data_IF_447546655686
#
_entry.id   IF_447546655686
#
_cell.length_a   1.000
_cell.length_b   1.000
_cell.length_c   1.000
_cell.angle_alpha   90.00
_cell.angle_beta   90.00
_cell.angle_gamma   90.00
#
_symmetry.space_group_name_H-M   'P 1'
#
loop_
_entity.id
_entity.type
_entity.pdbx_description
1 polymer ?
#
# COMPACT_ATOMS: atom_id res chain seq x y z
N UNK A 1 37.30 -12.33 25.39
CA UNK A 1 36.38 -11.59 25.15
C UNK A 1 34.87 -11.55 25.21
N UNK A 2 34.03 -10.83 26.33
CA UNK A 2 33.17 -11.43 26.81
C UNK A 2 32.39 -10.35 25.52
N UNK A 3 31.36 -11.06 25.16
CA UNK A 3 30.51 -10.46 24.23
C UNK A 3 29.79 -9.69 25.11
N UNK A 4 29.16 -8.49 25.22
CA UNK A 4 27.79 -7.84 25.89
C UNK A 4 27.35 -8.15 25.13
N UNK A 5 26.40 -8.73 25.00
CA UNK A 5 25.02 -9.17 25.01
C UNK A 5 24.04 -7.83 25.43
N UNK A 6 23.65 -7.02 23.78
CA UNK A 6 23.17 -5.64 24.10
C UNK A 6 21.55 -5.93 24.86
N UNK A 7 21.35 -6.03 25.76
CA UNK A 7 20.18 -5.63 26.17
C UNK A 7 18.95 -4.29 25.77
N UNK A 8 18.24 -4.74 24.74
CA UNK A 8 17.61 -3.81 24.07
C UNK A 8 16.71 -3.10 24.78
N UNK A 9 16.40 -2.19 24.89
CA UNK A 9 14.91 -1.92 25.69
C UNK A 9 13.61 -1.51 25.01
N UNK A 10 12.57 -1.58 25.17
CA UNK A 10 11.07 -2.13 24.55
C UNK A 10 11.61 -0.85 23.74
N UNK A 11 11.95 0.45 24.28
CA UNK A 11 11.72 1.53 23.23
C UNK A 11 12.81 1.78 22.19
N UNK A 12 14.24 0.98 22.48
CA UNK A 12 15.14 1.06 21.35
C UNK A 12 14.20 -0.11 20.51
N UNK A 13 13.46 -0.85 20.78
CA UNK A 13 12.00 -2.12 19.88
C UNK A 13 11.42 -0.85 18.88
N UNK A 14 10.70 -0.39 19.65
CA UNK A 14 9.81 0.62 18.76
C UNK A 14 10.85 1.44 17.94
N UNK A 15 12.02 1.93 18.30
CA UNK A 15 12.77 2.93 17.57
C UNK A 15 13.30 2.41 16.35
N UNK A 16 13.86 0.70 16.70
CA UNK A 16 14.32 0.28 15.59
C UNK A 16 13.12 -0.22 14.34
N UNK A 17 12.12 -0.67 14.72
CA UNK A 17 10.93 -1.07 14.32
C UNK A 17 10.38 0.05 13.32
N UNK A 18 10.36 0.93 13.48
CA UNK A 18 9.93 2.33 12.92
C UNK A 18 11.35 3.08 11.84
N UNK A 19 12.24 2.26 12.03
CA UNK A 19 13.49 2.76 11.22
C UNK A 19 13.39 1.48 10.11
N UNK A 20 13.11 0.13 10.44
CA UNK A 20 12.53 -0.52 9.33
C UNK A 20 11.48 -0.68 8.48
N UNK A 21 10.48 -0.22 9.04
CA UNK A 21 9.02 0.32 8.35
C UNK A 21 9.29 1.17 7.27
N UNK A 22 9.65 2.22 7.75
CA UNK A 22 10.10 3.77 7.03
C UNK A 22 10.99 3.75 5.86
N UNK A 23 12.18 2.62 6.15
CA UNK A 23 12.80 1.80 5.25
C UNK A 23 12.37 0.89 4.25
N UNK A 24 11.02 0.63 4.24
CA UNK A 24 10.43 -0.26 3.22
C UNK A 24 10.15 0.91 2.34
N UNK A 25 8.97 1.41 2.54
CA UNK A 25 8.50 2.49 1.94
C UNK A 25 9.65 3.03 0.90
N UNK A 26 10.92 3.31 1.49
CA UNK A 26 11.80 4.21 0.42
C UNK A 26 12.08 3.23 -0.30
N UNK A 27 12.82 1.89 0.38
CA UNK A 27 12.81 0.64 -0.82
C UNK A 27 11.92 0.53 -2.20
N UNK A 28 10.83 0.78 -1.32
CA UNK A 28 9.76 0.35 -2.29
C UNK A 28 9.59 1.40 -3.55
N UNK A 29 9.72 2.59 -3.30
CA UNK A 29 9.73 3.68 -3.83
C UNK A 29 11.10 3.93 -5.07
N UNK A 30 12.29 3.25 -3.90
CA UNK A 30 13.65 3.91 -5.13
C UNK A 30 14.14 2.26 -5.94
N UNK A 31 13.06 1.36 -5.63
CA UNK A 31 13.83 -0.13 -5.94
C UNK A 31 12.87 -0.86 -6.75
N UNK A 32 11.54 -0.33 -6.98
CA UNK A 32 10.36 -0.60 -7.60
C UNK A 32 9.98 0.46 -8.58
N UNK A 33 9.23 1.59 -8.19
CA UNK A 33 8.82 3.05 -8.62
C UNK A 33 9.56 3.54 -9.48
N UNK A 34 10.42 4.20 -9.25
CA UNK A 34 11.72 5.45 -9.70
C UNK A 34 12.20 4.16 -10.62
N UNK A 35 12.75 3.43 -11.11
CA UNK A 35 13.35 2.46 -11.95
C UNK A 35 12.13 2.43 -12.92
N UNK A 36 10.73 2.11 -12.91
CA UNK A 36 9.90 2.28 -13.71
C UNK A 36 9.47 3.54 -14.13
N UNK A 37 9.50 4.27 -13.41
CA UNK A 37 9.57 5.96 -14.02
C UNK A 37 9.92 6.67 -14.85
N UNK A 38 11.46 5.86 -14.53
CA UNK A 38 12.73 6.38 -15.78
C UNK A 38 12.69 5.47 -17.06
N UNK A 39 12.08 3.90 -16.64
CA UNK A 39 11.96 3.10 -17.78
C UNK A 39 13.70 2.54 -17.79
N UNK A 40 14.24 2.48 -16.65
CA UNK A 40 15.61 1.64 -16.59
C UNK A 40 15.59 -0.11 -16.36
N UNK A 41 14.65 -0.44 -16.27
CA UNK A 41 14.57 -1.73 -16.52
C UNK A 41 13.84 -2.02 -17.78
N UNK A 42 14.56 -3.32 -18.76
CA UNK A 42 13.20 -3.54 -19.83
C UNK A 42 11.82 -4.06 -19.10
N UNK A 43 11.25 -3.51 -19.40
CA UNK A 43 9.84 -3.33 -19.82
C UNK A 43 8.68 -4.64 -20.77
N UNK A 44 8.19 -5.39 -19.91
CA UNK A 44 7.56 -5.81 -21.06
C UNK A 44 6.35 -5.69 -21.67
N UNK A 45 5.95 -4.00 -20.81
CA UNK A 45 4.55 -3.10 -21.26
C UNK A 45 5.47 -1.86 -21.28
N UNK A 46 4.27 -0.80 -21.57
CA UNK A 46 4.96 0.43 -22.33
C UNK A 46 3.99 1.10 -21.09
N UNK A 47 4.61 0.88 -19.46
CA UNK A 47 4.48 1.48 -18.12
C UNK A 47 5.10 2.57 -17.84
N UNK A 48 6.15 3.12 -18.56
CA UNK A 48 7.51 3.81 -17.96
C UNK A 48 7.02 5.28 -18.42
N UNK A 49 7.60 6.54 -17.92
CA UNK A 49 7.47 7.87 -18.33
C UNK A 49 8.47 8.29 -18.97
N UNK A 50 9.68 7.57 -19.58
CA UNK A 50 11.20 8.01 -20.27
C UNK A 50 10.66 9.52 -21.42
N UNK A 51 10.02 9.57 -22.05
CA UNK A 51 9.38 10.65 -22.60
C UNK A 51 9.12 11.87 -21.65
N UNK A 52 8.57 11.65 -20.73
CA UNK A 52 8.12 13.01 -19.94
C UNK A 52 9.60 13.33 -19.14
N UNK A 53 10.26 12.32 -18.75
CA UNK A 53 11.38 12.31 -18.21
C UNK A 53 12.56 13.13 -18.66
N UNK A 54 12.49 12.51 -20.38
CA UNK A 54 13.48 13.31 -21.04
C UNK A 54 13.09 14.82 -21.31
N UNK A 55 11.60 15.44 -21.63
CA UNK A 55 11.29 16.98 -21.65
C UNK A 55 11.76 17.81 -20.31
N UNK A 56 11.86 17.12 -19.28
CA UNK A 56 12.36 17.74 -18.07
C UNK A 56 13.79 17.86 -17.97
N UNK A 57 14.41 19.34 -18.53
CA UNK A 57 15.79 19.32 -19.30
C UNK A 57 16.07 20.49 -17.74
N UNK A 58 15.91 21.65 -17.60
CA UNK A 58 15.70 22.52 -16.96
C UNK A 58 14.77 22.83 -15.65
N UNK A 59 15.35 23.09 -14.31
CA UNK A 59 14.35 24.01 -13.04
C UNK A 59 13.17 24.61 -14.09
N UNK A 60 12.93 25.72 -14.91
CA UNK A 60 11.94 26.18 -15.70
C UNK A 60 10.96 25.05 -15.95
N UNK A 61 11.26 24.08 -16.16
CA UNK A 61 10.69 22.32 -17.06
C UNK A 61 9.18 22.55 -16.09
N UNK A 62 9.68 22.82 -14.64
CA UNK A 62 9.27 22.19 -13.52
C UNK A 62 8.67 22.85 -12.77
N UNK A 63 9.10 24.34 -12.29
CA UNK A 63 8.62 25.17 -12.04
C UNK A 63 7.38 25.83 -12.49
N UNK A 64 6.35 25.49 -13.21
CA UNK A 64 5.35 26.47 -13.72
C UNK A 64 4.02 27.02 -12.97
N UNK A 65 3.42 27.89 -13.36
CA UNK A 65 2.12 27.96 -13.03
C UNK A 65 2.02 28.81 -12.05
N UNK A 66 0.76 28.14 -10.76
CA UNK A 66 1.62 28.29 -9.39
C UNK A 66 2.02 27.75 -8.66
N UNK A 67 3.17 27.15 -9.09
CA UNK A 67 4.63 26.46 -8.63
C UNK A 67 5.92 27.14 -8.73
N UNK A 68 5.83 28.62 -8.68
CA UNK A 68 6.66 29.20 -9.46
C UNK A 68 8.25 29.31 -8.35
N UNK A 69 9.32 29.83 -8.94
CA UNK A 69 10.35 30.02 -8.67
C UNK A 69 10.04 31.26 -7.41
N UNK A 70 10.27 31.04 -5.57
CA UNK A 70 10.22 32.49 -5.39
C UNK A 70 11.74 32.50 -4.44
N UNK A 71 12.18 33.75 -4.32
CA UNK A 71 13.45 34.01 -3.91
C UNK A 71 13.73 33.26 -2.16
N UNK A 72 14.66 33.42 -2.16
CA UNK A 72 15.33 33.15 -1.03
C UNK A 72 14.68 33.83 0.37
N UNK A 73 14.26 34.85 0.49
CA UNK A 73 14.33 35.60 1.67
C UNK A 73 12.57 35.73 1.11
N UNK A 74 11.61 35.32 0.48
CA UNK A 74 10.29 34.90 0.50
C UNK A 74 10.32 33.52 0.98
N UNK A 75 10.60 32.37 0.90
CA UNK A 75 10.86 31.16 1.36
C UNK A 75 11.70 31.58 2.75
N UNK A 76 12.45 31.64 3.75
CA UNK A 76 13.31 32.23 4.77
C UNK A 76 12.04 33.02 5.89
N UNK A 77 11.27 33.59 4.72
CA UNK A 77 10.22 34.32 5.69
C UNK A 77 9.23 33.42 5.99
N UNK A 78 8.84 32.22 5.20
CA UNK A 78 7.76 31.35 5.34
C UNK A 78 8.45 29.98 6.42
N UNK A 79 9.31 29.98 6.11
CA UNK A 79 10.15 28.40 6.68
C UNK A 79 10.91 28.74 8.33
N UNK A 80 11.50 30.09 8.02
CA UNK A 80 12.12 30.60 9.01
C UNK A 80 13.94 30.11 8.70
N UNK A 81 14.81 30.92 9.37
CA UNK A 81 16.53 30.68 8.78
C UNK A 81 17.12 29.01 9.36
N UNK A 82 16.31 28.39 10.88
CA UNK A 82 16.75 26.73 11.20
C UNK A 82 16.90 26.06 9.87
N UNK A 83 15.22 25.81 9.40
CA UNK A 83 14.75 25.01 8.32
C UNK A 83 15.84 25.24 6.74
N UNK A 84 15.72 26.25 6.10
CA UNK A 84 16.72 26.74 5.38
C UNK A 84 18.17 26.19 5.51
N UNK A 85 18.34 26.24 6.56
CA UNK A 85 20.10 25.69 6.75
C UNK A 85 19.87 24.19 6.98
N UNK A 86 18.79 23.42 7.46
CA UNK A 86 18.78 22.10 6.83
C UNK A 86 18.84 21.46 5.76
N UNK A 87 17.66 22.38 5.30
CA UNK A 87 17.38 22.04 3.67
C UNK A 87 18.81 22.61 2.59
N UNK A 88 19.90 23.26 3.02
CA UNK A 88 20.68 24.07 2.19
C UNK A 88 22.12 22.19 2.38
N UNK A 89 22.35 22.09 4.16
CA UNK A 89 23.36 21.22 4.58
C UNK A 89 22.84 19.63 4.13
N UNK A 90 21.80 19.65 3.31
CA UNK A 90 21.06 18.21 3.04
C UNK A 90 21.42 18.33 1.51
N UNK A 91 21.70 19.26 1.05
CA UNK A 91 21.77 19.85 -0.73
C UNK A 91 20.43 19.44 -1.49
N UNK A 92 19.01 20.11 -0.85
CA UNK A 92 17.54 19.84 -1.50
C UNK A 92 17.94 21.46 -1.61
N UNK A 93 16.97 21.20 -3.10
CA UNK A 93 16.93 22.73 -3.54
C UNK A 93 15.49 23.45 -2.74
N UNK A 94 16.02 24.54 -2.69
CA UNK A 94 15.10 25.60 -1.55
C UNK A 94 13.48 25.36 -2.09
N UNK A 95 13.42 25.96 -3.59
CA UNK A 95 12.21 25.72 -4.56
C UNK A 95 11.35 24.91 -4.30
N UNK A 96 11.79 23.48 -4.24
CA UNK A 96 11.41 22.44 -4.11
C UNK A 96 10.43 22.07 -2.96
N UNK A 97 11.49 22.29 -1.60
CA UNK A 97 11.90 22.11 -0.29
C UNK A 97 10.59 22.56 0.40
N UNK A 98 9.76 24.29 -0.32
CA UNK A 98 9.47 25.08 -0.13
C UNK A 98 7.79 23.97 -0.62
N UNK A 99 8.08 23.80 -1.78
CA UNK A 99 6.74 22.95 -2.37
C UNK A 99 6.42 21.45 -1.75
N UNK A 100 7.45 21.21 -1.52
CA UNK A 100 7.11 19.71 -0.69
C UNK A 100 6.65 19.81 0.60
N UNK A 101 6.89 20.77 1.45
CA UNK A 101 6.97 21.09 2.75
C UNK A 101 5.23 21.37 2.75
N UNK A 102 4.86 22.56 1.47
CA UNK A 102 3.49 22.74 1.58
C UNK A 102 3.08 21.61 1.36
N UNK A 103 3.16 21.11 0.44
CA UNK A 103 2.14 19.28 0.13
C UNK A 103 2.22 18.73 1.74
N UNK A 104 3.78 18.31 2.10
CA UNK A 104 3.37 17.76 3.33
C UNK A 104 2.48 18.53 4.66
N UNK A 105 2.31 19.48 4.46
CA UNK A 105 1.62 20.55 5.83
C UNK A 105 2.65 20.41 7.46
N UNK A 106 3.67 20.69 6.84
CA UNK A 106 5.29 20.21 8.23
C UNK A 106 5.27 20.86 9.60
N UNK A 107 3.65 22.12 9.03
CA UNK A 107 3.17 23.30 9.79
C UNK A 107 2.24 22.63 11.12
N UNK A 108 1.83 21.55 10.40
CA UNK A 108 0.47 20.96 10.98
C UNK A 108 0.83 19.55 12.02
N UNK A 109 1.05 19.50 12.68
CA UNK A 109 0.78 18.52 13.34
C UNK A 109 -0.08 17.41 14.19
N UNK A 110 -1.19 17.67 13.56
CA UNK A 110 -1.69 16.91 13.75
C UNK A 110 -1.71 15.38 13.52
N UNK A 111 -2.56 14.15 14.17
CA UNK A 111 -2.08 12.93 13.92
C UNK A 111 -3.47 12.38 12.79
N UNK A 112 -2.84 11.65 11.85
CA UNK A 112 -3.81 11.63 10.92
C UNK A 112 -4.08 12.26 9.83
N UNK A 113 -3.33 13.46 10.17
CA UNK A 113 -3.89 14.44 8.92
C UNK A 113 -3.73 14.28 7.47
N UNK A 114 -5.05 14.57 6.56
CA UNK A 114 -4.98 14.27 5.09
C UNK A 114 -3.97 15.00 4.39
N UNK A 115 -3.52 14.41 3.18
CA UNK A 115 -2.65 15.43 2.37
C UNK A 115 -3.54 15.97 1.29
N UNK A 116 -3.38 17.44 0.02
CA UNK A 116 -4.28 17.26 -0.19
C UNK A 116 -3.95 16.20 -1.75
N UNK A 117 -4.84 16.72 -2.78
CA UNK A 117 -3.52 15.54 -3.90
C UNK A 117 -2.97 15.98 -4.65
N UNK A 118 -1.99 15.13 -4.78
CA UNK A 118 -0.45 15.64 -5.33
C UNK A 118 -1.00 16.43 -7.02
N UNK A 119 -0.37 17.44 -7.14
CA UNK A 119 -0.70 18.09 -8.41
C UNK A 119 0.43 17.46 -9.06
N UNK A 120 0.34 17.51 -10.86
CA UNK A 120 0.83 17.13 -11.91
C UNK A 120 2.36 17.97 -11.61
N UNK A 121 2.33 19.13 -11.25
CA UNK A 121 3.51 19.76 -11.17
C UNK A 121 4.31 19.66 -10.13
N UNK A 122 3.78 18.95 -9.12
CA UNK A 122 5.05 18.74 -7.53
C UNK A 122 5.22 17.14 -8.13
N UNK A 123 4.26 16.54 -8.93
CA UNK A 123 4.63 15.31 -9.03
C UNK A 123 5.83 15.41 -10.77
N UNK A 124 6.16 16.22 -10.97
CA UNK A 124 7.08 16.61 -12.08
C UNK A 124 8.20 17.22 -11.27
N UNK A 125 8.18 17.87 -10.43
CA UNK A 125 9.40 18.41 -9.45
C UNK A 125 9.68 17.19 -9.00
N UNK A 126 9.23 16.45 -8.12
CA UNK A 126 10.03 14.82 -7.58
C UNK A 126 10.61 14.08 -8.72
N UNK A 127 9.78 13.67 -10.14
CA UNK A 127 10.43 13.60 -10.68
C UNK A 127 11.93 14.03 -11.11
N UNK A 128 12.00 15.16 -11.16
CA UNK A 128 13.18 15.96 -11.69
C UNK A 128 14.17 15.96 -10.94
N UNK A 129 13.82 16.39 -9.98
CA UNK A 129 15.17 16.33 -8.19
C UNK A 129 15.13 14.87 -7.94
N UNK A 130 14.44 13.72 -8.30
CA UNK A 130 14.85 12.45 -7.74
C UNK A 130 16.24 12.00 -9.38
N UNK A 131 15.85 12.26 -10.71
CA UNK A 131 16.83 12.14 -11.57
C UNK A 131 17.95 12.30 -11.17
N UNK A 132 18.01 13.83 -10.70
CA UNK A 132 19.57 14.07 -10.30
C UNK A 132 19.87 13.80 -8.69
N UNK A 133 19.04 13.70 -7.88
CA UNK A 133 19.24 13.36 -6.51
C UNK A 133 19.05 11.74 -5.91
N UNK A 134 19.38 10.52 -6.48
CA UNK A 134 18.88 9.16 -6.19
C UNK A 134 18.69 9.31 -5.08
N UNK A 135 19.13 9.55 -3.52
CA UNK A 135 18.75 9.53 -2.51
C UNK A 135 17.46 10.73 -2.00
N UNK A 136 17.15 11.48 -2.99
CA UNK A 136 15.96 12.45 -2.28
C UNK A 136 14.90 12.01 -1.44
N UNK A 137 14.10 10.73 -2.48
CA UNK A 137 13.26 10.72 -1.11
C UNK A 137 13.84 10.11 0.25
N UNK A 138 14.49 9.71 0.44
CA UNK A 138 15.23 9.14 1.67
C UNK A 138 15.46 10.96 2.21
N UNK A 139 16.38 11.56 1.92
CA UNK A 139 16.79 12.94 2.30
C UNK A 139 14.94 14.02 3.24
N UNK A 140 14.14 13.61 1.64
CA UNK A 140 13.02 14.45 2.36
C UNK A 140 11.95 13.52 3.67
N UNK A 141 12.40 12.22 3.62
CA UNK A 141 11.75 11.11 5.04
C UNK A 141 12.60 11.80 5.91
N UNK A 142 14.42 11.68 5.90
CA UNK A 142 14.94 12.59 7.34
C UNK A 142 14.28 13.66 7.87
N UNK A 143 14.13 14.75 6.91
CA UNK A 143 13.84 15.92 6.98
C UNK A 143 12.51 16.14 7.71
N UNK A 144 11.43 15.13 7.31
CA UNK A 144 9.92 14.96 7.89
C UNK A 144 10.58 14.68 9.56
N UNK A 145 11.03 13.57 9.76
CA UNK A 145 11.42 13.09 10.79
C UNK A 145 12.15 13.83 11.90
N UNK A 146 12.54 15.09 11.25
CA UNK A 146 13.31 16.13 12.52
C UNK A 146 12.40 17.01 13.03
N UNK A 147 10.92 17.13 11.65
CA UNK A 147 10.05 18.16 11.76
C UNK A 147 8.57 17.38 12.83
N UNK A 148 8.71 16.17 12.29
CA UNK A 148 7.41 15.38 12.89
C UNK A 148 7.67 14.36 13.67
N UNK A 149 6.77 13.34 14.25
CA UNK A 149 7.08 12.39 14.52
C UNK A 149 7.05 11.46 14.02
N UNK A 150 7.50 10.02 13.57
CA UNK A 150 7.74 9.04 13.21
C UNK A 150 6.77 8.32 12.29
N UNK A 151 5.69 8.30 13.39
CA UNK A 151 4.56 8.01 12.58
C UNK A 151 3.83 8.53 11.48
N UNK A 152 3.81 9.84 12.08
CA UNK A 152 2.97 10.76 11.33
C UNK A 152 4.04 10.99 9.89
N UNK A 153 5.21 11.30 9.95
CA UNK A 153 6.20 11.08 8.92
C UNK A 153 5.94 10.03 8.12
N UNK A 154 6.17 8.81 8.70
CA UNK A 154 5.80 7.45 7.81
C UNK A 154 3.73 7.57 6.98
N UNK A 155 3.21 7.95 7.96
CA UNK A 155 1.77 8.42 7.23
C UNK A 155 1.91 8.67 5.71
N UNK A 156 2.31 10.34 6.16
CA UNK A 156 2.53 11.18 5.47
C UNK A 156 3.39 10.51 3.84
N UNK A 157 4.61 9.73 4.13
CA UNK A 157 4.80 9.35 3.15
C UNK A 157 4.76 8.27 2.42
N UNK A 158 3.96 7.40 3.02
CA UNK A 158 2.91 6.11 2.49
C UNK A 158 1.82 7.06 1.77
N UNK A 159 0.92 7.72 2.21
CA UNK A 159 0.51 8.88 1.02
C UNK A 159 1.03 9.92 -0.35
N UNK A 160 2.14 9.63 0.52
CA UNK A 160 2.78 10.02 -0.78
C UNK A 160 3.30 9.53 -2.40
N UNK A 161 3.20 7.92 -1.62
CA UNK A 161 3.59 7.05 -2.51
C UNK A 161 2.43 6.92 -2.65
N UNK A 162 1.13 6.11 -2.48
CA UNK A 162 0.08 6.14 -2.91
C UNK A 162 -0.80 6.99 -4.39
N UNK A 163 -0.22 8.23 -3.98
CA UNK A 163 -0.81 9.57 -4.61
C UNK A 163 0.17 9.26 -5.72
N UNK A 164 1.24 9.62 -5.70
CA UNK A 164 2.33 9.15 -6.95
C UNK A 164 2.21 8.25 -7.74
N UNK A 165 2.01 6.98 -7.12
CA UNK A 165 1.13 5.66 -7.62
C UNK A 165 0.05 6.42 -8.95
N UNK A 166 -0.67 6.83 -8.11
CA UNK A 166 -2.35 7.35 -8.79
C UNK A 166 -2.28 8.14 -9.96
N UNK A 167 -0.75 9.19 -10.17
CA UNK A 167 -0.70 10.24 -10.61
C UNK A 167 0.24 9.59 -12.08
N UNK A 168 0.92 8.67 -11.45
CA UNK A 168 2.14 7.77 -12.92
C UNK A 168 0.45 6.97 -13.33
N UNK A 169 -0.08 6.20 -12.68
CA UNK A 169 -1.25 5.51 -13.55
C UNK A 169 -2.06 6.57 -14.76
N UNK A 170 -2.28 7.28 -14.09
CA UNK A 170 -2.89 8.33 -15.01
C UNK A 170 -2.40 9.02 -16.14
N UNK A 171 -0.89 8.67 -16.31
CA UNK A 171 -0.38 9.47 -17.21
C UNK A 171 0.38 8.00 -18.14
N UNK A 172 0.04 7.04 -17.79
CA UNK A 172 0.54 5.74 -18.85
C UNK A 172 -0.77 4.87 -19.37
N UNK A 173 -1.81 4.99 -18.36
CA UNK A 173 -3.17 4.19 -18.62
C UNK A 173 -3.55 3.93 -20.03
N UNK A 174 -3.18 5.73 -20.86
CA UNK A 174 -3.68 5.62 -22.21
C UNK A 174 -2.86 4.59 -23.21
N UNK A 175 -1.37 4.88 -23.14
CA UNK A 175 -0.44 4.46 -24.07
C UNK A 175 -0.47 2.82 -23.36
N UNK A 176 -1.03 2.52 -22.45
CA UNK A 176 -1.05 0.92 -22.08
C UNK A 176 -2.01 0.38 -22.98
N UNK A 177 -3.05 0.97 -23.12
CA UNK A 177 -4.67 0.85 -23.85
C UNK A 177 -4.32 0.74 -25.49
N UNK A 178 -3.42 1.63 -25.73
CA UNK A 178 -3.03 1.57 -27.21
C UNK A 178 -2.13 0.80 -27.64
N UNK A 179 -1.14 0.01 -26.65
CA UNK A 179 -0.16 -0.10 -27.21
C UNK A 179 -0.39 -1.98 -27.60
N UNK A 180 0.49 -2.37 -28.62
CA UNK A 180 0.92 -3.59 -29.01
C UNK A 180 1.29 -5.01 -28.12
N UNK A 181 2.07 -4.16 -27.01
CA UNK A 181 2.33 -5.06 -26.23
C UNK A 181 1.66 -5.54 -25.03
N UNK A 182 0.92 -4.74 -24.92
CA UNK A 182 -0.59 -4.86 -23.85
C UNK A 182 -1.12 -6.23 -24.54
N UNK A 183 -1.39 -6.98 -23.66
CA UNK A 183 -2.37 -8.13 -23.88
C UNK A 183 -4.01 -7.87 -24.35
N UNK A 184 -4.59 -8.05 -25.61
CA UNK A 184 -6.12 -7.77 -26.02
C UNK A 184 -6.92 -8.46 -24.71
N UNK A 185 -8.13 -7.83 -24.25
CA UNK A 185 -9.05 -7.92 -23.84
C UNK A 185 -8.35 -7.53 -21.78
N UNK A 186 -7.23 -6.76 -21.48
CA UNK A 186 -6.63 -6.38 -20.89
C UNK A 186 -7.72 -5.18 -20.38
N UNK A 187 -8.20 -4.19 -21.44
CA UNK A 187 -9.06 -2.91 -21.05
C UNK A 187 -10.52 -3.32 -22.04
N UNK A 188 -10.63 -4.29 -22.48
CA UNK A 188 -11.80 -4.19 -23.11
C UNK A 188 -12.66 -5.14 -22.09
N UNK A 189 -14.12 -4.71 -21.96
CA UNK A 189 -15.32 -5.59 -21.87
C UNK A 189 -15.57 -4.43 -20.13
N UNK A 190 -15.19 -3.44 -20.27
CA UNK A 190 -15.46 -2.42 -19.57
C UNK A 190 -15.23 -1.86 -17.86
N UNK A 191 -14.68 -2.51 -17.44
CA UNK A 191 -14.36 -2.60 -15.67
C UNK A 191 -13.31 -3.65 -15.70
N UNK A 192 -12.11 -3.41 -15.39
CA UNK A 192 -10.81 -4.00 -15.81
C UNK A 192 -10.35 -4.59 -13.75
N UNK A 193 -11.16 -4.84 -13.00
CA UNK A 193 -10.91 -5.49 -11.76
C UNK A 193 -11.09 -6.57 -11.86
N UNK A 194 -10.16 -7.87 -11.40
CA UNK A 194 -9.99 -9.19 -11.19
C UNK A 194 -11.86 -9.13 -10.24
N UNK A 195 -12.82 -10.23 -10.36
CA UNK A 195 -13.95 -10.64 -9.95
C UNK A 195 -15.22 -9.92 -9.42
N UNK A 196 -14.85 -8.64 -9.77
CA UNK A 196 -16.01 -7.48 -9.45
C UNK A 196 -16.13 -6.01 -10.24
N UNK A 197 -17.05 -5.55 -10.94
CA UNK A 197 -17.29 -4.72 -11.74
C UNK A 197 -17.03 -3.60 -11.43
N UNK A 198 -17.03 -3.22 -10.34
CA UNK A 198 -16.79 -1.58 -9.33
C UNK A 198 -15.70 -1.38 -9.38
N UNK A 199 -14.68 -2.55 -9.14
CA UNK A 199 -12.82 -2.44 -9.41
C UNK A 199 -12.20 -2.14 -10.43
N UNK A 200 -11.28 -1.47 -10.75
CA UNK A 200 -10.32 -1.18 -11.62
C UNK A 200 -9.11 -0.78 -11.41
N UNK A 201 -8.23 -1.90 -11.32
CA UNK A 201 -6.77 -1.30 -11.09
C UNK A 201 -6.29 -0.38 -11.64
N UNK A 202 -6.95 0.05 -12.98
CA UNK A 202 -6.13 1.49 -13.54
C UNK A 202 -7.16 2.79 -13.05
N UNK A 203 -8.67 2.39 -12.31
CA UNK A 203 -9.20 3.47 -12.28
C UNK A 203 -8.81 4.39 -11.04
N UNK A 204 -9.39 5.50 -10.27
CA UNK A 204 -9.08 6.02 -9.07
C UNK A 204 -8.74 5.65 -7.82
N UNK A 205 -7.76 5.59 -7.50
CA UNK A 205 -7.40 4.65 -6.17
C UNK A 205 -8.20 2.86 -6.23
N UNK A 206 -8.33 2.23 -8.01
CA UNK A 206 -8.59 0.71 -7.50
C UNK A 206 -10.28 0.83 -8.23
N UNK A 207 -10.89 2.26 -8.29
CA UNK A 207 -12.34 2.21 -8.46
C UNK A 207 -12.80 3.03 -9.58
N UNK A 208 -13.95 2.12 -10.09
CA UNK A 208 -14.56 2.82 -11.58
C UNK A 208 -15.37 3.79 -11.23
N UNK A 209 -15.34 5.31 -11.60
CA UNK A 209 -15.99 6.06 -11.41
C UNK A 209 -17.19 6.26 -12.48
N UNK A 210 -17.06 5.77 -13.56
CA UNK A 210 -17.84 5.66 -14.89
C UNK A 210 -19.30 4.70 -14.77
N UNK A 211 -19.27 4.30 -13.53
CA UNK A 211 -20.33 3.24 -13.61
C UNK A 211 -20.71 3.04 -12.28
N UNK A 212 -22.50 2.78 -12.35
CA UNK A 212 -23.36 2.57 -10.75
C UNK A 212 -22.44 0.96 -10.68
N UNK A 213 -22.66 1.49 -9.37
CA UNK A 213 -21.78 0.10 -7.87
C UNK A 213 -22.40 -0.98 -8.44
N UNK A 214 -22.27 -1.88 -8.80
CA UNK A 214 -22.82 -3.17 -9.72
C UNK A 214 -21.86 -4.46 -8.94
N UNK A 215 -22.80 -5.25 -7.82
CA UNK A 215 -21.96 -6.90 -8.35
C UNK A 215 -22.42 -7.76 -8.96
N UNK A 216 -21.17 -7.47 -10.18
CA UNK A 216 -21.62 -8.28 -11.15
C UNK A 216 -20.10 -8.73 -11.39
N UNK A 217 -20.21 -10.24 -11.44
CA UNK A 217 -19.14 -11.50 -11.08
C UNK A 217 -18.40 -11.52 -12.71
N UNK A 218 -17.25 -11.72 -12.45
CA UNK A 218 -16.29 -12.23 -13.84
C UNK A 218 -15.93 -13.63 -13.25
N UNK A 219 -15.97 -14.11 -14.60
CA UNK A 219 -15.31 -15.29 -14.49
C UNK A 219 -13.67 -15.28 -14.18
N UNK A 220 -12.88 -15.87 -14.22
CA UNK A 220 -11.44 -15.63 -13.71
C UNK A 220 -10.84 -15.74 -14.97
N UNK A 221 -10.39 -14.65 -15.18
CA UNK A 221 -9.64 -14.05 -16.48
C UNK A 221 -8.40 -14.61 -16.77
N UNK A 222 -8.31 -15.52 -18.16
CA UNK A 222 -7.32 -16.16 -18.62
C UNK A 222 -6.13 -15.99 -20.01
N UNK A 223 -5.28 -15.27 -19.79
CA UNK A 223 -4.78 -15.16 -21.09
C UNK A 223 -4.00 -15.75 -21.99
N UNK A 224 -4.16 -16.69 -22.86
CA UNK A 224 -3.06 -17.20 -23.41
C UNK A 224 -1.76 -16.81 -23.74
N UNK A 225 -0.53 -17.09 -23.44
CA UNK A 225 0.51 -16.58 -23.12
C UNK A 225 0.96 -16.90 -24.86
N UNK A 226 0.91 -15.75 -25.42
CA UNK A 226 1.64 -16.04 -27.25
C UNK A 226 2.69 -16.49 -27.73
N UNK A 227 3.86 -16.33 -26.60
CA UNK A 227 5.12 -16.57 -26.68
C UNK A 227 5.55 -17.35 -26.70
N UNK A 228 6.41 -17.88 -27.60
CA UNK A 228 7.36 -18.94 -27.55
C UNK A 228 8.63 -19.32 -26.94
N UNK A 229 8.53 -18.82 -25.23
CA UNK A 229 9.14 -18.96 -24.52
C UNK A 229 9.22 -20.06 -23.11
N UNK A 230 9.67 -21.28 -23.19
CA UNK A 230 9.33 -22.06 -22.94
C UNK A 230 9.32 -22.11 -21.16
N UNK A 231 9.85 -20.91 -20.82
CA UNK A 231 9.76 -20.41 -19.08
C UNK A 231 8.81 -19.64 -18.65
N UNK A 232 8.41 -19.65 -19.55
CA UNK A 232 7.14 -18.40 -19.52
C UNK A 232 5.64 -19.43 -19.18
N UNK A 233 4.79 -18.97 -18.67
CA UNK A 233 3.28 -19.21 -17.83
C UNK A 233 2.52 -19.72 -18.85
N UNK A 234 1.77 -20.40 -19.67
CA UNK A 234 1.00 -20.61 -20.76
C UNK A 234 -0.20 -19.80 -20.24
N UNK A 235 -0.84 -19.15 -19.05
CA UNK A 235 -1.80 -18.38 -18.52
C UNK A 235 -1.96 -17.37 -18.12
N UNK A 236 -2.28 -15.81 -18.11
CA UNK A 236 -1.79 -15.10 -17.15
C UNK A 236 -3.06 -14.41 -16.89
N UNK A 237 -3.73 -14.06 -15.67
CA UNK A 237 -4.84 -13.56 -14.99
C UNK A 237 -4.74 -11.92 -15.16
N UNK A 238 -5.89 -11.29 -15.26
CA UNK A 238 -5.73 -9.69 -15.44
C UNK A 238 -5.00 -9.17 -13.96
N UNK A 239 -5.03 -9.98 -13.02
CA UNK A 239 -4.17 -9.69 -11.83
C UNK A 239 -2.54 -9.53 -11.99
N UNK A 240 -2.32 -11.02 -12.69
CA UNK A 240 -0.81 -11.25 -13.16
C UNK A 240 -0.33 -9.79 -13.42
N UNK A 241 -1.73 -9.64 -14.85
CA UNK A 241 -0.69 -8.52 -15.90
C UNK A 241 -0.46 -7.26 -14.96
N UNK A 242 -1.42 -6.88 -14.13
CA UNK A 242 -1.44 -5.37 -13.49
C UNK A 242 -0.33 -5.50 -12.17
N UNK A 243 -0.78 -6.72 -11.78
CA UNK A 243 0.54 -6.81 -10.79
C UNK A 243 2.20 -6.55 -11.19
N UNK A 244 2.49 -6.98 -12.57
CA UNK A 244 3.48 -6.47 -13.88
C UNK A 244 3.67 -5.17 -13.82
N UNK A 245 2.58 -4.52 -14.44
CA UNK A 245 2.59 -3.00 -14.37
C UNK A 245 2.97 -2.13 -13.64
N UNK A 246 1.78 -2.29 -12.28
CA UNK A 246 1.92 -1.52 -11.55
C UNK A 246 2.47 -1.97 -9.89
N UNK A 247 3.28 -3.32 -9.79
CA UNK A 247 3.42 -3.66 -8.81
C UNK A 247 2.50 -3.96 -8.07
N UNK A 248 2.70 -5.17 -7.16
CA UNK A 248 2.11 -6.76 -6.12
C UNK A 248 1.26 -5.39 -5.21
N UNK A 249 1.85 -5.11 -4.60
CA UNK A 249 1.64 -4.17 -3.45
C UNK A 249 0.35 -3.35 -3.78
N UNK A 250 0.95 -2.48 -5.11
CA UNK A 250 0.10 -1.87 -5.27
C UNK A 250 -1.47 -2.62 -5.96
N UNK A 251 -1.24 -3.13 -7.03
CA UNK A 251 -2.37 -4.06 -7.19
C UNK A 251 -3.04 -4.51 -6.28
N UNK A 252 -2.39 -5.42 -5.56
CA UNK A 252 -3.34 -5.76 -4.44
C UNK A 252 -4.12 -4.84 -3.61
N UNK A 253 -3.81 -3.47 -3.35
CA UNK A 253 -4.18 -2.45 -2.78
C UNK A 253 -5.29 -2.25 -3.10
N UNK A 254 -5.71 -2.08 -4.40
CA UNK A 254 -6.53 -1.49 -5.39
C UNK A 254 -7.42 -2.74 -5.60
N UNK A 255 -7.27 -3.61 -5.20
CA UNK A 255 -8.10 -5.06 -5.43
C UNK A 255 -9.75 -4.81 -4.68
N UNK A 256 -10.27 -5.75 -5.10
CA UNK A 256 -11.35 -6.36 -4.76
C UNK A 256 -10.93 -7.03 -3.28
N UNK A 257 -11.93 -7.39 -2.12
CA UNK A 257 -11.70 -8.30 -0.93
C UNK A 257 -11.88 -9.61 -1.13
N UNK A 258 -12.23 -9.94 -2.64
CA UNK A 258 -12.44 -11.10 -3.05
C UNK A 258 -11.31 -11.64 -3.09
N UNK A 259 -10.02 -11.42 -3.16
CA UNK A 259 -8.76 -11.92 -3.67
C UNK A 259 -8.70 -12.83 -2.42
N UNK A 260 -9.01 -12.92 -0.99
CA UNK A 260 -8.97 -13.35 0.14
C UNK A 260 -10.07 -14.38 -0.13
N UNK A 261 -10.68 -14.60 -0.62
CA UNK A 261 -11.91 -15.44 -0.79
C UNK A 261 -11.94 -16.37 -2.29
N UNK A 262 -11.38 -17.33 -2.06
CA UNK A 262 -10.98 -18.51 -3.40
C UNK A 262 -11.99 -19.33 -3.67
N UNK A 263 -12.97 -19.79 -2.33
CA UNK A 263 -13.99 -21.02 -2.53
C UNK A 263 -15.28 -20.63 -3.03
N UNK A 264 -15.67 -20.98 -3.90
CA UNK A 264 -17.02 -20.78 -4.46
C UNK A 264 -18.16 -19.71 -3.52
N UNK A 265 -17.77 -21.05 -1.83
CA UNK A 265 -19.00 -21.19 -0.92
C UNK A 265 -18.90 -19.65 -0.40
N UNK A 266 -17.89 -19.24 -0.88
CA UNK A 266 -17.76 -17.42 0.08
C UNK A 266 -18.71 -16.62 -1.04
N UNK A 267 -19.50 -17.12 -2.00
CA UNK A 267 -19.49 -16.37 -3.26
C UNK A 267 -21.40 -15.79 -2.98
N UNK A 268 -22.19 -16.34 -2.13
CA UNK A 268 -23.30 -15.76 -2.08
C UNK A 268 -22.70 -14.83 -0.62
N UNK A 269 -22.30 -15.19 0.23
CA UNK A 269 -21.59 -14.44 1.48
C UNK A 269 -21.53 -13.27 0.77
N UNK A 270 -20.26 -13.02 -0.27
CA UNK A 270 -19.91 -11.77 -0.76
C UNK A 270 -20.98 -10.84 -1.95
N UNK A 271 -21.98 -11.97 -1.93
CA UNK A 271 -23.18 -11.50 -3.11
C UNK A 271 -24.28 -10.47 -1.96
N UNK A 272 -24.61 -11.07 -0.84
CA UNK A 272 -25.89 -10.78 -0.18
C UNK A 272 -25.08 -9.52 0.64
N UNK A 273 -23.82 -8.76 0.98
CA UNK A 273 -23.07 -8.21 1.97
C UNK A 273 -23.65 -6.89 1.18
N UNK A 274 -23.10 -5.62 1.71
CA UNK A 274 -23.35 -4.46 1.47
C UNK A 274 -22.27 -3.67 1.53
N UNK A 275 -21.12 -4.20 1.70
CA UNK A 275 -19.49 -3.51 1.77
C UNK A 275 -19.47 -2.72 0.78
N UNK A 276 -19.79 -2.91 -0.35
CA UNK A 276 -19.65 -1.77 -1.50
C UNK A 276 -20.27 -0.79 -1.13
N UNK A 277 -21.66 -0.12 -0.35
CA UNK A 277 -21.92 0.82 -0.16
C UNK A 277 -21.00 1.88 0.61
N UNK A 278 -19.49 1.57 0.84
CA UNK A 278 -18.81 2.48 1.61
C UNK A 278 -17.75 3.17 0.77
N UNK A 279 -18.16 2.43 -0.65
CA UNK A 279 -17.59 3.27 -1.98
C UNK A 279 -18.64 4.40 -2.30
N UNK A 280 -19.51 4.15 -2.10
CA UNK A 280 -21.01 5.53 -2.42
C UNK A 280 -20.09 6.78 -1.76
N UNK A 281 -19.72 6.57 -0.50
CA UNK A 281 -19.54 7.53 0.30
C UNK A 281 -18.59 8.59 -0.32
N UNK A 282 -19.16 9.53 -0.43
CA UNK A 282 -17.96 10.67 -0.86
C UNK A 282 -16.79 11.19 0.15
N UNK A 283 -16.80 10.74 1.73
CA UNK A 283 -16.16 11.22 2.72
C UNK A 283 -15.00 9.61 2.32
N UNK A 284 -15.55 8.83 1.71
CA UNK A 284 -14.64 7.94 1.82
C UNK A 284 -13.46 7.45 0.71
N UNK A 285 -13.64 8.42 -0.40
CA UNK A 285 -13.28 8.43 -1.64
C UNK A 285 -11.79 9.60 -1.50
N UNK A 286 -12.52 10.61 -0.56
CA UNK A 286 -11.77 11.73 -0.16
C UNK A 286 -10.20 11.04 0.87
N UNK A 287 -10.78 10.59 1.40
CA UNK A 287 -9.99 9.94 2.44
C UNK A 287 -9.05 8.92 2.17
N UNK A 288 -9.57 7.67 1.53
CA UNK A 288 -8.59 6.93 0.23
C UNK A 288 -7.59 7.54 -0.11
N UNK A 289 -7.80 8.84 -0.71
CA UNK A 289 -6.77 9.50 -1.80
C UNK A 289 -5.93 10.45 -0.32
N UNK A 290 -6.57 11.06 0.22
CA UNK A 290 -5.98 12.31 1.57
C UNK A 290 -5.25 11.51 2.63
N UNK A 291 -5.01 10.27 3.13
CA UNK A 291 -4.89 9.31 3.71
C UNK A 291 -4.03 8.07 3.28
N UNK A 292 -3.76 8.11 2.01
CA UNK A 292 -3.37 6.67 1.08
C UNK A 292 -3.86 5.14 2.07
N UNK A 293 -5.16 5.70 2.10
CA UNK A 293 -6.03 4.28 2.76
C UNK A 293 -5.45 2.83 1.92
N UNK A 294 -5.67 1.56 2.36
CA UNK A 294 -5.52 0.69 1.51
C UNK A 294 -6.92 0.14 0.67
N UNK A 295 -7.23 0.28 -0.17
CA UNK A 295 -9.12 0.03 -0.42
C UNK A 295 -9.32 -1.12 -0.17
N UNK A 296 -8.41 -2.31 -0.68
CA UNK A 296 -8.58 -3.92 -0.31
C UNK A 296 -9.07 -4.30 1.20
N UNK A 297 -8.00 -3.77 2.18
CA UNK A 297 -8.05 -3.52 3.14
C UNK A 297 -8.99 -3.07 4.02
N UNK A 298 -9.10 -1.80 3.48
CA UNK A 298 -10.74 -1.42 4.35
C UNK A 298 -11.81 -2.26 3.98
N UNK A 299 -12.17 -2.37 2.74
CA UNK A 299 -13.07 -2.94 2.29
C UNK A 299 -13.12 -4.54 2.72
N UNK A 300 -11.71 -5.09 3.14
CA UNK A 300 -11.83 -6.62 3.70
C UNK A 300 -12.45 -6.26 4.96
N UNK A 301 -12.04 -5.86 5.85
CA UNK A 301 -12.68 -5.79 7.13
C UNK A 301 -13.99 -5.01 7.55
N UNK A 302 -14.38 -4.60 6.32
CA UNK A 302 -16.09 -4.06 6.46
C UNK A 302 -16.95 -5.15 5.78
N UNK A 303 -16.51 -6.02 5.31
CA UNK A 303 -16.94 -7.22 4.85
C UNK A 303 -17.03 -8.17 5.88
N UNK A 304 -15.92 -8.75 6.36
CA UNK A 304 -15.33 -9.64 7.31
C UNK A 304 -16.50 -9.46 9.06
N UNK A 305 -16.27 -7.88 8.83
CA UNK A 305 -17.12 -7.15 10.28
C UNK A 305 -18.50 -6.57 9.78
N UNK A 306 -19.64 -7.10 8.81
CA UNK A 306 -20.66 -6.85 8.24
C UNK A 306 -20.89 -5.16 8.69
N UNK A 307 -19.60 -4.88 8.35
CA UNK A 307 -19.99 -3.48 9.11
C UNK A 307 -21.18 -2.32 8.04
N UNK A 308 -21.98 -2.55 7.32
CA UNK A 308 -22.68 -2.38 6.28
C UNK A 308 -23.76 -2.72 6.18
N UNK A 309 -23.89 -4.11 7.30
CA UNK A 309 -25.36 -4.63 7.57
C UNK A 309 -25.75 -4.10 8.84
N UNK A 310 -26.94 -4.15 9.21
CA UNK A 310 -27.84 -3.82 10.40
C UNK A 310 -27.14 -4.32 11.14
N UNK A 311 -27.05 -6.13 11.42
CA UNK A 311 -26.32 -6.70 12.15
C UNK A 311 -25.28 -7.41 11.65
N UNK A 312 -24.11 -8.03 12.43
CA UNK A 312 -23.45 -9.06 12.26
C UNK A 312 -23.92 -10.51 12.04
N UNK A 313 -25.29 -10.74 12.05
CA UNK A 313 -25.75 -12.44 12.38
C UNK A 313 -25.53 -12.86 11.02
N UNK A 314 -24.63 -13.03 10.17
CA UNK A 314 -24.18 -13.87 9.27
C UNK A 314 -24.49 -15.66 9.51
N UNK A 315 -25.35 -16.17 8.84
CA UNK A 315 -26.30 -17.09 8.40
C UNK A 315 -24.88 -18.05 8.33
N UNK A 316 -23.25 -18.56 9.04
CA UNK A 316 -22.39 -19.51 8.42
C UNK A 316 -22.19 -20.06 9.19
N UNK A 317 -21.71 -21.06 8.39
CA UNK A 317 -21.01 -22.54 8.90
C UNK A 317 -20.03 -21.95 10.17
N UNK A 318 -19.46 -22.71 11.06
CA UNK A 318 -18.64 -21.99 11.86
C UNK A 318 -16.98 -22.39 11.06
N UNK A 319 -17.05 -23.16 10.48
CA UNK A 319 -15.60 -23.09 9.73
C UNK A 319 -15.47 -22.17 8.50
N UNK A 320 -16.62 -21.01 8.41
CA UNK A 320 -16.75 -20.07 7.60
C UNK A 320 -16.16 -19.09 8.27
N UNK A 321 -16.90 -18.92 9.68
CA UNK A 321 -16.55 -18.27 10.97
C UNK A 321 -15.10 -18.33 10.99
N UNK A 322 -14.52 -19.30 11.07
CA UNK A 322 -13.26 -19.30 11.58
C UNK A 322 -12.08 -18.94 10.69
N UNK A 323 -12.44 -18.82 8.94
CA UNK A 323 -12.14 -18.62 8.10
C UNK A 323 -12.12 -17.37 8.03
N UNK A 324 -13.05 -16.51 7.60
CA UNK A 324 -13.11 -15.33 8.27
C UNK A 324 -12.14 -14.34 9.78
N UNK A 325 -12.06 -15.12 10.23
CA UNK A 325 -10.94 -14.38 11.28
C UNK A 325 -9.73 -14.82 10.64
N UNK A 326 -9.29 -15.78 10.40
CA UNK A 326 -8.23 -15.58 9.47
C UNK A 326 -7.91 -14.52 8.65
N UNK A 327 -8.86 -14.28 7.74
CA UNK A 327 -8.88 -13.26 6.90
C UNK A 327 -8.45 -11.70 7.79
N UNK A 328 -9.35 -12.08 8.74
CA UNK A 328 -9.11 -10.57 9.66
C UNK A 328 -7.78 -10.61 10.41
N UNK A 329 -7.27 -11.40 11.08
CA UNK A 329 -6.04 -11.30 11.07
C UNK A 329 -4.84 -11.56 10.59
N UNK A 330 -4.92 -11.64 9.74
CA UNK A 330 -4.09 -11.47 8.23
C UNK A 330 -4.00 -10.26 7.83
N UNK A 331 -5.28 -9.25 7.65
CA UNK A 331 -5.23 -7.44 6.89
C UNK A 331 -4.74 -6.84 8.37
N UNK A 332 -5.10 -7.55 9.43
CA UNK A 332 -4.60 -6.63 10.46
C UNK A 332 -2.92 -6.79 10.96
N UNK A 333 -2.78 -7.77 10.88
CA UNK A 333 -0.87 -8.26 11.31
C UNK A 333 -0.48 -7.32 10.20
N UNK A 334 0.64 -6.60 11.13
CA UNK A 334 1.85 -5.63 10.29
C UNK A 334 2.78 -6.71 9.42
N UNK A 335 2.61 -6.99 8.22
CA UNK A 335 3.76 -7.53 7.31
C UNK A 335 4.35 -6.03 5.55
N UNK A 336 5.03 -6.82 4.95
CA UNK A 336 5.86 -6.32 3.86
C UNK A 336 4.69 -5.59 3.11
N UNK A 337 2.89 -6.16 3.33
CA UNK A 337 2.16 -5.16 2.59
C UNK A 337 1.70 -4.45 3.54
N UNK A 338 2.32 -4.49 4.55
CA UNK A 338 1.10 -3.58 6.05
C UNK A 338 1.70 -3.14 6.79
N UNK A 339 2.86 -2.14 6.43
CA UNK A 339 3.67 -1.83 7.54
C UNK A 339 3.35 -1.33 8.78
N UNK A 340 2.81 -1.13 9.33
CA UNK A 340 2.23 -0.59 10.40
C UNK A 340 1.50 -1.62 11.56
N UNK A 341 1.71 -1.39 12.70
CA UNK A 341 0.74 -2.37 13.69
C UNK A 341 -0.69 -1.23 13.68
N UNK A 342 -1.78 -2.20 13.14
CA UNK A 342 -3.37 -2.12 12.62
C UNK A 342 -3.74 -0.73 13.83
N UNK A 343 -3.78 -0.72 15.13
CA UNK A 343 -3.62 0.55 16.25
C UNK A 343 -3.23 1.60 15.47
N UNK A 344 -2.14 1.99 14.76
CA UNK A 344 -1.64 3.08 13.98
C UNK A 344 -1.72 3.28 12.67
N UNK A 345 -2.29 2.28 12.41
CA UNK A 345 -3.03 2.51 10.53
C UNK A 345 -4.11 3.64 10.57
N UNK A 346 -3.78 4.32 9.16
CA UNK A 346 -4.64 5.17 8.57
C UNK A 346 -6.07 4.50 8.48
N UNK A 347 -6.21 3.37 8.18
CA UNK A 347 -7.24 2.37 8.07
C UNK A 347 -8.48 2.19 9.37
N UNK A 348 -7.38 1.69 10.38
CA UNK A 348 -8.38 1.44 11.41
C UNK A 348 -8.62 2.87 12.17
N UNK A 349 -8.00 3.58 12.17
CA UNK A 349 -8.39 5.25 12.20
C UNK A 349 -9.84 5.58 11.73
N UNK A 350 -10.23 5.94 10.36
CA UNK A 350 -10.90 5.80 9.53
C UNK A 350 -12.51 4.70 9.91
N UNK A 351 -12.13 3.54 10.57
CA UNK A 351 -12.96 2.59 10.72
C UNK A 351 -13.61 2.95 11.75
N UNK A 352 -13.08 3.18 13.21
CA UNK A 352 -13.44 3.90 14.05
C UNK A 352 -13.75 5.04 14.01
N UNK A 353 -13.67 5.81 13.54
CA UNK A 353 -13.93 7.05 13.09
C UNK A 353 -15.56 7.39 11.98
N UNK A 354 -15.39 6.34 11.08
CA UNK A 354 -17.00 6.50 10.37
C UNK A 354 -18.24 5.69 10.72
N UNK A 355 -17.34 4.04 11.52
CA UNK A 355 -18.50 3.65 12.38
C UNK A 355 -18.79 3.15 13.30
N UNK A 356 -18.33 4.08 13.88
CA UNK A 356 -18.06 4.10 15.82
C UNK A 356 -18.53 2.49 16.62
N UNK A 357 -19.10 3.13 17.62
CA UNK A 357 -20.12 1.79 18.27
C UNK A 357 -19.75 0.50 17.15
N UNK A 358 -20.24 0.41 16.44
CA UNK A 358 -20.64 -0.51 15.43
C UNK A 358 -19.44 -1.20 14.43
N UNK A 359 -18.02 -0.59 14.51
CA UNK A 359 -17.02 -1.20 14.30
C UNK A 359 -16.37 -2.33 15.66
N UNK A 360 -16.26 -1.99 16.67
CA UNK A 360 -16.05 -2.18 18.19
C UNK A 360 -17.33 -3.66 18.60
N UNK A 361 -18.79 -3.45 18.30
CA UNK A 361 -19.38 -4.37 18.57
C UNK A 361 -19.11 -5.71 17.61
N UNK A 362 -19.63 -5.16 16.44
CA UNK A 362 -19.25 -6.16 15.45
C UNK A 362 -18.03 -6.78 15.05
N UNK A 363 -17.15 -6.61 16.04
CA UNK A 363 -15.88 -7.07 16.32
C UNK A 363 -15.95 -7.91 17.11
N UNK A 364 -16.33 -7.98 18.81
CA UNK A 364 -16.45 -8.10 19.57
C UNK A 364 -17.86 -9.38 19.55
N UNK A 365 -18.52 -9.35 18.51
CA UNK A 365 -19.47 -10.36 18.02
C UNK A 365 -18.64 -11.58 17.22
N UNK A 366 -17.64 -11.65 16.79
CA UNK A 366 -16.66 -12.42 16.15
C UNK A 366 -16.28 -12.59 16.79
N UNK A 367 -15.37 -12.47 17.95
CA UNK A 367 -14.12 -12.53 18.79
C UNK A 367 -15.03 -13.49 20.06
N UNK A 368 -16.09 -13.22 20.16
CA UNK A 368 -16.63 -13.87 20.91
C UNK A 368 -17.55 -15.82 20.72
N UNK A 369 -17.41 -15.59 19.10
CA UNK A 369 -17.99 -16.77 18.51
C UNK A 369 -16.89 -18.08 18.25
N UNK A 370 -15.38 -17.33 18.40
CA UNK A 370 -14.35 -18.01 17.88
C UNK A 370 -13.86 -18.93 18.97
N UNK A 371 -14.05 -18.46 20.07
CA UNK A 371 -13.57 -19.44 21.35
C UNK A 371 -14.72 -20.63 21.78
N UNK A 372 -15.41 -20.54 21.35
CA UNK A 372 -16.88 -21.52 21.38
C UNK A 372 -16.60 -22.60 20.21
N UNK A 373 -15.90 -22.62 19.56
CA UNK A 373 -15.44 -23.70 18.32
C UNK A 373 -15.06 -24.85 18.83
N UNK A 374 -15.09 -25.87 18.16
CA UNK A 374 -14.23 -27.39 19.15
C UNK A 374 -12.63 -26.89 17.86
N UNK A 375 -11.65 -27.54 18.05
CA UNK A 375 -10.46 -27.76 17.13
C UNK A 375 -10.75 -28.66 16.81
N UNK A 376 -11.43 -29.48 15.47
CA UNK A 376 -12.05 -30.04 15.01
C UNK A 376 -12.78 -28.76 13.81
N UNK A 377 -13.25 -28.02 13.81
CA UNK A 377 -13.16 -26.86 13.01
C UNK A 377 -11.94 -26.33 12.51
N UNK A 378 -10.95 -26.16 13.23
CA UNK A 378 -10.01 -25.30 12.52
C UNK A 378 -9.17 -26.63 11.34
N UNK A 379 -9.40 -27.87 11.71
CA UNK A 379 -9.52 -28.93 10.54
C UNK A 379 -9.96 -28.57 9.28
N UNK A 380 -11.15 -28.27 9.61
CA UNK A 380 -12.01 -28.36 8.25
C UNK A 380 -12.55 -26.54 7.92
N UNK A 381 -11.92 -25.67 8.31
CA UNK A 381 -11.54 -24.82 7.50
C UNK A 381 -10.90 -24.74 6.28
N UNK A 382 -11.13 -23.57 5.43
CA UNK A 382 -10.28 -23.51 4.16
C UNK A 382 -8.83 -22.71 4.50
N UNK A 383 -7.74 -23.38 3.92
CA UNK A 383 -6.80 -22.62 4.22
C UNK A 383 -6.56 -21.54 3.68
N UNK A 384 -5.63 -20.86 4.58
CA UNK A 384 -5.73 -19.18 4.05
C UNK A 384 -4.71 -18.61 3.12
N UNK A 385 -5.91 -18.21 2.32
CA UNK A 385 -5.71 -17.85 0.74
C UNK A 385 -4.83 -16.90 0.75
N UNK A 386 -3.41 -16.91 0.61
CA UNK A 386 -2.10 -15.72 0.35
C UNK A 386 -2.40 -15.41 -1.20
N UNK A 387 -2.46 -13.98 -1.89
CA UNK A 387 -2.19 -13.61 -2.87
C UNK A 387 -0.57 -13.95 -3.29
N UNK A 388 -0.38 -14.49 -4.30
CA UNK A 388 0.80 -15.19 -4.81
C UNK A 388 2.08 -15.08 -4.55
N UNK A 389 2.31 -15.85 -3.74
CA UNK A 389 3.81 -15.58 -3.26
C UNK A 389 4.40 -14.40 -2.77
N UNK A 390 3.82 -14.64 -1.64
CA UNK A 390 4.24 -13.56 -0.54
C UNK A 390 5.87 -14.20 -0.17
N UNK A 391 6.33 -15.02 -0.18
CA UNK A 391 7.50 -15.78 0.18
C UNK A 391 8.64 -16.27 -1.35
N UNK A 392 8.22 -15.07 -2.07
CA UNK A 392 9.09 -15.23 -3.65
C UNK A 392 10.32 -14.66 -3.12
N UNK A 393 11.57 -15.18 -3.49
CA UNK A 393 12.66 -14.56 -3.01
C UNK A 393 13.12 -13.67 -3.89
N UNK A 394 13.90 -12.69 -2.90
CA UNK A 394 14.38 -11.66 -3.94
C UNK A 394 15.77 -11.48 -4.43
N UNK A 395 15.21 -12.37 -5.39
CA UNK A 395 16.26 -13.01 -6.56
C UNK A 395 16.43 -11.52 -7.76
N UNK A 396 17.02 -10.36 -7.45
CA UNK A 396 17.13 -9.60 -8.40
C UNK A 396 17.93 -8.00 -7.67
N UNK A 397 18.66 -8.56 -6.87
CA UNK A 397 19.39 -7.24 -6.58
C UNK A 397 20.98 -7.11 -6.40
N UNK A 398 21.28 -8.18 -7.09
CA UNK A 398 23.09 -8.06 -7.90
C UNK A 398 23.42 -7.39 -9.05
N UNK A 399 22.51 -6.45 -9.15
CA UNK A 399 23.20 -5.14 -9.83
C UNK A 399 22.97 -3.65 -9.59
N UNK A 400 23.64 -3.22 -8.20
CA UNK A 400 23.55 -1.72 -8.19
C UNK A 400 24.66 -1.04 -7.06
N UNK A 401 25.46 -1.26 -8.08
CA UNK A 401 27.07 -0.58 -7.77
C UNK A 401 27.38 0.76 -7.05
N UNK A 402 28.09 0.84 -5.97
CA UNK A 402 28.59 1.91 -5.72
C UNK A 402 27.95 2.76 -4.60
N UNK A 403 27.23 2.77 -3.72
CA UNK A 403 27.63 3.74 -2.76
C UNK A 403 27.90 3.24 -1.04
N UNK A 404 28.98 3.60 -0.46
CA UNK A 404 29.07 2.96 0.79
C UNK A 404 27.51 2.73 2.27
N UNK A 405 27.13 3.99 1.91
CA UNK A 405 25.57 4.20 2.22
C UNK A 405 24.90 3.17 1.83
N UNK A 406 24.40 2.77 0.63
CA UNK A 406 24.25 1.97 0.18
C UNK A 406 23.91 0.49 0.44
N UNK A 407 25.61 0.09 0.65
CA UNK A 407 26.20 -1.18 1.52
C UNK A 407 25.57 -1.16 2.65
N UNK A 408 25.71 0.00 3.75
CA UNK A 408 24.84 0.12 4.54
C UNK A 408 23.65 0.07 4.95
N UNK A 409 22.70 0.29 3.89
CA UNK A 409 21.72 0.32 4.50
C UNK A 409 21.20 -1.28 3.28
N UNK A 410 21.35 -1.89 2.35
CA UNK A 410 21.24 -3.15 1.69
C UNK A 410 21.37 -4.70 2.91
N UNK A 411 22.99 -3.85 3.78
CA UNK A 411 22.68 -4.79 5.16
C UNK A 411 21.82 -4.86 6.50
N UNK A 412 21.61 -3.49 6.22
CA UNK A 412 20.46 -3.14 7.31
C UNK A 412 18.79 -3.59 6.86
N UNK A 413 18.88 -3.89 5.41
CA UNK A 413 17.98 -4.38 4.34
C UNK A 413 17.66 -5.85 4.33
N UNK A 414 19.28 -6.37 4.63
CA UNK A 414 19.15 -7.95 4.75
C UNK A 414 19.06 -8.78 6.07
N UNK A 415 19.08 -7.75 6.78
CA UNK A 415 18.90 -7.98 8.38
C UNK A 415 17.18 -8.21 9.01
N UNK A 416 16.90 -6.83 7.86
CA UNK A 416 15.23 -7.13 8.29
C UNK A 416 14.65 -7.64 7.35
N UNK A 417 15.01 -8.14 5.78
CA UNK A 417 14.12 -9.27 5.43
C UNK A 417 14.69 -10.42 5.64
N UNK A 418 15.36 -10.77 6.60
CA UNK A 418 15.85 -12.03 7.32
C UNK A 418 14.87 -12.03 8.59
N UNK A 419 14.72 -10.94 9.67
CA UNK A 419 13.48 -10.43 9.94
C UNK A 419 12.38 -11.05 9.25
N UNK A 420 11.33 -10.87 8.45
CA UNK A 420 10.91 -11.05 7.75
C UNK A 420 10.33 -12.65 7.33
N UNK A 421 11.53 -12.68 6.98
CA UNK A 421 11.28 -14.53 6.25
C UNK A 421 10.82 -15.29 7.63
N UNK A 422 11.61 -15.27 8.24
CA UNK A 422 10.90 -15.92 9.68
C UNK A 422 9.48 -15.30 10.60
N UNK A 423 8.76 -15.20 9.75
CA UNK A 423 7.81 -15.08 10.65
C UNK A 423 5.93 -16.64 10.25
N UNK A 424 6.69 -17.42 11.92
CA UNK A 424 6.04 -18.86 11.75
C UNK A 424 4.82 -18.02 12.35
N UNK A 425 4.17 -16.88 12.60
CA UNK A 425 2.85 -16.71 13.07
C UNK A 425 2.01 -16.59 12.04
N UNK A 426 2.19 -16.30 11.18
CA UNK A 426 1.62 -16.27 9.40
C UNK A 426 2.02 -17.64 8.70
N UNK A 427 2.99 -18.51 8.82
CA UNK A 427 3.20 -19.66 7.92
C UNK A 427 2.20 -20.72 8.52
N UNK A 428 1.87 -20.41 9.94
CA UNK A 428 1.30 -21.72 11.17
C UNK A 428 -0.51 -21.55 11.13
N UNK A 429 -0.71 -20.09 9.99
CA UNK A 429 -1.89 -19.44 10.35
C UNK A 429 -3.22 -20.44 10.11
N UNK A 430 -2.76 -21.51 9.47
CA UNK A 430 -4.14 -22.71 9.19
C UNK A 430 -3.93 -23.71 10.54
N UNK A 431 -2.81 -23.85 11.31
CA UNK A 431 -2.70 -24.62 12.75
C UNK A 431 -3.37 -23.88 13.75
N UNK A 432 -3.68 -22.76 13.89
CA UNK A 432 -4.00 -21.82 14.95
C UNK A 432 -5.57 -21.83 15.44
N UNK A 433 -5.87 -22.52 16.83
CA UNK A 433 -7.17 -22.92 17.51
C UNK A 433 -7.79 -21.28 16.84
N UNK A 434 -9.17 -22.18 17.04
CA UNK A 434 -10.06 -20.76 16.77
C UNK A 434 -9.97 -19.81 18.42
N UNK A 435 -9.85 -20.73 19.84
CA UNK A 435 -9.32 -19.52 21.02
C UNK A 435 -8.16 -18.66 20.26
N UNK A 436 -6.93 -19.22 19.88
CA UNK A 436 -5.65 -18.47 19.98
C UNK A 436 -5.99 -17.67 18.95
N UNK A 437 -6.64 -17.92 17.72
CA UNK A 437 -6.92 -16.66 16.63
C UNK A 437 -7.51 -15.67 17.70
N UNK A 438 -8.62 -16.30 18.26
CA UNK A 438 -9.22 -14.92 19.00
C UNK A 438 -8.85 -14.00 20.01
N UNK A 439 -7.63 -14.76 20.58
CA UNK A 439 -6.85 -14.12 21.87
C UNK A 439 -5.89 -13.37 20.55
N UNK A 440 -5.35 -13.71 19.70
CA UNK A 440 -4.40 -12.85 18.68
C UNK A 440 -4.76 -12.04 17.86
N UNK A 441 -5.77 -11.63 17.26
CA UNK A 441 -6.96 -10.68 17.12
C UNK A 441 -7.09 -9.18 18.06
N UNK A 442 -7.57 -10.01 19.25
CA UNK A 442 -7.57 -9.11 20.28
C UNK A 442 -6.04 -8.02 20.70
N UNK A 443 -5.20 -9.07 20.66
CA UNK A 443 -3.82 -8.64 20.75
C UNK A 443 -3.95 -7.51 19.61
N UNK A 444 -3.83 -7.53 18.67
CA UNK A 444 -4.22 -6.57 17.39
C UNK A 444 -4.28 -5.18 17.86
N UNK A 445 -5.51 -5.08 18.04
CA UNK A 445 -6.53 -4.65 18.84
C UNK A 445 -6.24 -3.58 19.88
N UNK A 446 -5.43 -4.28 21.24
CA UNK A 446 -5.45 -3.61 22.23
C UNK A 446 -3.86 -3.14 22.73
N UNK A 447 -2.89 -3.80 22.03
CA UNK A 447 -1.37 -2.97 22.27
C UNK A 447 -1.26 -1.63 22.17
N UNK A 448 -1.48 -0.81 22.85
CA UNK A 448 -0.73 0.44 23.14
C UNK A 448 0.67 0.33 23.78
#
# INVERSE_FOLDING_TARGET
>A
MKRKTLLMTPHHWKKLRFQVEGSQILTHLDTELFPRVFGWNIQEFENDLRQMTESLKTKKDVFTGKLRIKSHQEIQKSWGKKRILSWNKQNLDLNFMNNISMYFRINEKDNHLGLESLKIGLFKMIVFFRKEDTFLISKIYDFLGTELNELETFRRMLTLSKQFYQVLIENIKDRLRYSKKTPKGLFENSKSGEYEKTFDYMGYYGINPEKIITKEHYPFYIVQNSGNNPFTQPFYSKYSIHSKIMGLNECRSRGSPRLHFPAERFSDFIEKSNYMNLIKSRDFIKTLSSNGLNLNRVLSVVLVLGLEEETWKLELAEEDIHYLGKVLYKNMFPHQLNHLPWIETSERHFLERHYKEKYTTHLQVLLSKLPSMSFEISQKSLPAAYPVKLFGHFEGLDEVKNSDLLVERMMKMDQVSKLFEDRPQLRDLDEISPSNLSEKISQLEAHS
#
